data_IF_917375484398
#
_entry.id   IF_917375484398
#
_cell.length_a   1.000
_cell.length_b   1.000
_cell.length_c   1.000
_cell.angle_alpha   90.00
_cell.angle_beta   90.00
_cell.angle_gamma   90.00
#
_symmetry.space_group_name_H-M   'P 1'
#
loop_
_entity.id
_entity.type
_entity.pdbx_description
1 polymer ?
#
# COMPACT_ATOMS: atom_id res chain seq x y z
N UNK A 1 0.37 -8.05 -24.23
CA UNK A 1 -0.20 -7.67 -23.11
C UNK A 1 -0.92 -6.68 -23.09
N UNK A 2 -2.07 -7.02 -22.32
CA UNK A 2 -3.03 -5.32 -21.65
C UNK A 2 -2.34 -4.85 -20.58
N UNK A 3 -2.96 -3.54 -20.40
CA UNK A 3 -2.56 -2.88 -19.22
C UNK A 3 -3.50 -3.77 -17.81
N UNK A 4 -4.17 -4.43 -17.90
CA UNK A 4 -5.03 -5.23 -16.71
C UNK A 4 -3.23 -6.46 -16.49
N UNK A 5 -2.97 -7.08 -17.52
CA UNK A 5 -1.90 -7.71 -17.17
C UNK A 5 -0.68 -6.97 -16.50
N UNK A 6 -0.17 -5.90 -16.26
CA UNK A 6 0.64 -5.36 -15.97
C UNK A 6 0.24 -4.61 -14.43
N UNK A 7 -1.17 -4.52 -14.57
CA UNK A 7 -1.65 -4.46 -13.07
C UNK A 7 -2.06 -5.27 -12.21
N UNK A 8 -1.62 -6.22 -12.37
CA UNK A 8 -1.73 -7.58 -11.84
C UNK A 8 -0.55 -8.44 -11.00
N UNK A 9 0.46 -7.85 -12.50
CA UNK A 9 1.93 -7.90 -12.08
C UNK A 9 2.67 -6.88 -11.17
N UNK A 10 1.71 -6.02 -11.05
CA UNK A 10 2.89 -4.97 -10.11
C UNK A 10 2.09 -3.84 -8.97
N UNK A 11 0.65 -4.52 -8.97
CA UNK A 11 -0.26 -4.24 -8.28
C UNK A 11 0.16 -4.64 -6.54
N UNK A 12 0.95 -6.05 -6.42
CA UNK A 12 1.23 -6.25 -5.06
C UNK A 12 2.58 -5.94 -4.41
N UNK A 13 3.38 -5.08 -5.32
CA UNK A 13 4.91 -4.68 -5.01
C UNK A 13 4.60 -3.49 -3.79
N UNK A 14 3.18 -2.74 -4.22
CA UNK A 14 3.29 -1.73 -3.06
C UNK A 14 3.21 -2.12 -1.89
N UNK A 15 2.54 -3.25 -1.97
CA UNK A 15 2.29 -3.92 -0.36
C UNK A 15 2.98 -4.82 0.01
N UNK A 16 3.56 -5.40 -0.19
CA UNK A 16 4.57 -6.74 -0.34
C UNK A 16 5.97 -5.52 0.97
N UNK A 17 6.62 -4.47 -0.09
CA UNK A 17 7.47 -4.01 -0.14
C UNK A 17 7.34 -3.32 1.12
N UNK A 18 6.34 -2.04 1.33
CA UNK A 18 6.47 -1.46 2.68
C UNK A 18 6.23 -2.67 3.65
N UNK A 19 5.62 -3.93 3.61
CA UNK A 19 5.46 -4.81 4.98
C UNK A 19 7.24 -5.24 5.20
N UNK A 20 7.88 -5.78 4.30
CA UNK A 20 8.73 -5.68 4.29
C UNK A 20 9.77 -5.10 5.05
N UNK A 21 9.54 -3.85 5.09
CA UNK A 21 10.53 -2.56 5.15
C UNK A 21 9.85 -2.23 6.46
N UNK A 22 9.00 -2.33 7.29
CA UNK A 22 8.27 -2.58 9.15
C UNK A 22 9.05 -3.95 9.68
N UNK A 23 9.30 -4.95 8.89
CA UNK A 23 9.80 -5.94 10.06
C UNK A 23 11.55 -5.92 10.00
N UNK A 24 11.86 -4.82 9.08
CA UNK A 24 13.11 -4.55 8.92
C UNK A 24 13.02 -3.52 9.95
N UNK A 25 12.54 -2.43 9.81
CA UNK A 25 12.48 -1.35 10.96
C UNK A 25 12.41 -1.78 12.26
N UNK A 26 11.49 -2.31 12.47
CA UNK A 26 11.20 -3.47 13.73
C UNK A 26 12.44 -3.80 14.10
N UNK A 27 13.23 -5.03 13.41
CA UNK A 27 14.43 -5.64 14.18
C UNK A 27 15.68 -4.80 13.82
N UNK A 28 15.55 -3.45 13.58
CA UNK A 28 16.27 -2.36 13.72
C UNK A 28 16.26 -1.54 14.45
N UNK A 29 14.82 -1.53 15.02
CA UNK A 29 15.11 -0.73 16.37
C UNK A 29 15.20 -1.80 17.74
N UNK A 30 14.52 -2.70 17.80
CA UNK A 30 15.22 -3.75 18.68
C UNK A 30 16.33 -4.17 18.56
N UNK A 31 17.29 -4.22 17.61
CA UNK A 31 18.45 -4.20 17.33
C UNK A 31 19.28 -3.58 17.65
N UNK A 32 19.25 -1.86 17.75
CA UNK A 32 19.80 -0.90 17.80
C UNK A 32 20.47 -0.72 16.78
N UNK A 33 20.16 -1.44 15.58
CA UNK A 33 21.05 -1.02 14.21
C UNK A 33 20.76 -0.40 13.44
N UNK A 34 21.64 1.10 13.33
CA UNK A 34 21.41 2.03 12.66
C UNK A 34 21.29 1.14 10.66
N UNK A 35 22.09 0.56 10.14
CA UNK A 35 22.52 0.08 8.79
C UNK A 35 20.86 -0.65 8.43
N UNK A 36 19.76 -1.50 9.92
CA UNK A 36 19.01 -1.81 9.36
C UNK A 36 17.84 -1.14 9.17
N UNK A 37 18.14 -0.15 9.94
CA UNK A 37 17.17 1.05 10.40
C UNK A 37 16.92 1.94 8.78
N UNK A 38 18.25 1.98 8.18
CA UNK A 38 18.62 2.80 6.83
C UNK A 38 18.12 1.69 5.69
N UNK A 39 18.32 0.47 5.64
CA UNK A 39 17.81 -0.15 4.75
C UNK A 39 16.90 -0.48 4.61
N UNK A 40 15.13 -0.15 6.14
CA UNK A 40 14.27 -0.04 5.99
C UNK A 40 13.66 1.15 5.58
N UNK A 41 14.19 1.89 5.82
CA UNK A 41 14.03 3.89 4.65
C UNK A 41 14.05 3.61 3.27
N UNK A 42 15.37 2.69 2.73
CA UNK A 42 14.90 2.74 1.51
C UNK A 42 14.28 1.53 0.88
N UNK A 43 14.11 0.61 1.57
CA UNK A 43 12.36 -0.34 1.25
C UNK A 43 11.26 0.77 1.03
N UNK A 44 10.68 1.75 2.24
CA UNK A 44 10.08 2.14 2.04
C UNK A 44 9.72 3.15 0.61
N UNK A 45 11.33 4.17 0.58
CA UNK A 45 10.72 4.36 -1.13
C UNK A 45 11.10 3.45 -2.06
N UNK A 46 11.27 2.68 -1.80
CA UNK A 46 10.96 1.52 -3.17
C UNK A 46 9.26 1.37 -3.06
N UNK A 47 9.07 1.01 -1.81
CA UNK A 47 7.47 0.51 -1.95
C UNK A 47 6.94 1.85 -2.63
N UNK A 48 7.03 2.80 -2.27
CA UNK A 48 6.62 4.25 -2.64
C UNK A 48 6.42 4.23 -3.83
N UNK A 49 7.64 4.20 -4.85
CA UNK A 49 7.49 4.62 -5.85
C UNK A 49 7.09 3.53 -6.78
N UNK A 50 6.75 1.85 -6.46
CA UNK A 50 6.18 1.10 -6.89
C UNK A 50 4.47 1.55 -6.87
N UNK A 51 4.19 2.65 -6.35
CA UNK A 51 2.96 3.03 -6.34
C UNK A 51 2.46 3.47 -7.46
N UNK A 52 3.21 4.44 -8.23
CA UNK A 52 3.14 4.77 -9.68
C UNK A 52 2.83 3.86 -10.94
N UNK A 53 3.79 3.02 -10.94
CA UNK A 53 3.04 2.02 -12.59
C UNK A 53 2.25 1.19 -11.92
N UNK A 54 1.50 0.74 -10.63
CA UNK A 54 0.28 0.25 -10.37
C UNK A 54 -0.68 0.90 -10.18
N UNK A 55 -0.96 2.31 -9.82
CA UNK A 55 -1.98 3.50 -10.48
C UNK A 55 -2.56 3.45 -11.59
N UNK A 56 -0.77 3.46 -12.54
CA UNK A 56 -0.56 4.00 -14.13
C UNK A 56 -1.27 2.80 -14.62
N UNK A 57 -1.12 1.62 -14.60
CA UNK A 57 -1.88 0.87 -14.83
C UNK A 57 -3.26 0.13 -14.80
N UNK A 58 -3.50 0.31 -13.60
CA UNK A 58 -4.55 0.04 -12.81
C UNK A 58 -5.49 1.14 -13.32
N UNK A 59 -5.65 2.71 -14.36
CA UNK A 59 -6.97 2.90 -15.00
C UNK A 59 -6.82 2.60 -16.31
N UNK A 60 -5.44 1.89 -16.78
CA UNK A 60 -5.67 1.16 -17.99
C UNK A 60 -6.44 -0.65 -17.83
N UNK A 61 -6.33 -0.96 -16.43
CA UNK A 61 -7.08 -2.00 -15.97
C UNK A 61 -8.89 -2.04 -16.09
N UNK A 62 -8.97 -0.70 -15.49
CA UNK A 62 -10.62 -0.35 -15.47
C UNK A 62 -11.12 -0.10 -16.42
N UNK A 63 -10.47 0.65 -17.38
CA UNK A 63 -11.06 0.36 -19.04
C UNK A 63 -11.06 -1.23 -19.62
N UNK A 64 -10.42 -1.94 -19.27
CA UNK A 64 -10.99 -2.97 -19.86
C UNK A 64 -11.71 -4.00 -19.03
N UNK A 65 -11.60 -3.70 -17.60
CA UNK A 65 -12.82 -4.22 -17.01
C UNK A 65 -14.52 -4.02 -17.09
N UNK A 66 -14.33 -2.55 -17.40
CA UNK A 66 -15.32 -1.57 -17.85
C UNK A 66 -16.24 -2.20 -18.71
N UNK A 67 -15.85 -3.33 -19.54
CA UNK A 67 -16.44 -3.46 -21.12
C UNK A 67 -16.85 -5.13 -21.10
N UNK A 68 -16.53 -5.59 -19.62
CA UNK A 68 -16.97 -7.20 -19.51
C UNK A 68 -18.00 -7.72 -18.65
N UNK A 69 -18.90 -7.95 -19.25
CA UNK A 69 -20.32 -8.51 -18.37
C UNK A 69 -20.06 -8.47 -16.89
N UNK A 70 -20.96 -8.58 -16.08
CA UNK A 70 -21.11 -9.25 -14.82
C UNK A 70 -20.16 -8.43 -13.72
N UNK A 71 -18.85 -7.58 -14.34
CA UNK A 71 -17.94 -6.57 -13.57
C UNK A 71 -19.20 -5.63 -12.85
N UNK A 72 -19.10 -5.16 -11.52
CA UNK A 72 -19.58 -4.06 -10.89
C UNK A 72 -18.87 -2.72 -11.42
N UNK A 73 -19.04 -1.64 -11.60
CA UNK A 73 -18.28 -0.48 -11.66
C UNK A 73 -18.24 0.19 -10.19
N UNK A 74 -19.18 0.36 -9.41
CA UNK A 74 -18.96 0.52 -8.23
C UNK A 74 -17.95 -0.10 -7.08
N UNK A 75 -17.66 -1.35 -7.68
CA UNK A 75 -16.30 -2.49 -6.72
C UNK A 75 -15.15 -1.57 -7.42
N UNK A 76 -15.01 -1.67 -8.99
CA UNK A 76 -13.55 -0.60 -9.42
C UNK A 76 -13.49 0.37 -8.93
N UNK A 77 -14.40 1.78 -9.28
CA UNK A 77 -14.31 2.96 -8.17
C UNK A 77 -14.15 2.72 -6.93
N UNK A 78 -14.72 2.09 -5.98
CA UNK A 78 -14.09 2.13 -4.50
C UNK A 78 -12.99 1.03 -4.24
N UNK A 79 -12.32 0.33 -5.21
CA UNK A 79 -11.20 -0.12 -5.04
C UNK A 79 -10.24 1.48 -5.57
N UNK A 80 -10.23 1.74 -6.62
CA UNK A 80 -9.54 3.07 -7.23
C UNK A 80 -9.57 4.18 -6.17
N UNK A 81 -10.50 4.57 -5.58
CA UNK A 81 -10.63 5.51 -4.23
C UNK A 81 -9.59 5.13 -2.93
N UNK A 82 -9.98 3.52 -3.07
CA UNK A 82 -8.68 3.02 -1.86
C UNK A 82 -7.27 3.06 -2.15
N UNK A 83 -7.08 2.85 -3.66
CA UNK A 83 -5.94 2.76 -4.26
C UNK A 83 -4.86 3.70 -4.17
N UNK A 84 -6.19 5.32 -4.48
CA UNK A 84 -5.36 6.58 -4.74
C UNK A 84 -5.08 7.24 -2.99
N UNK A 85 -5.88 6.79 -1.58
CA UNK A 85 -5.62 7.26 -0.68
C UNK A 85 -4.44 6.72 0.41
N UNK A 86 -4.32 5.11 -0.66
CA UNK A 86 -3.49 4.32 0.01
C UNK A 86 -1.35 5.06 -0.65
N UNK A 87 -2.44 5.23 -1.93
CA UNK A 87 -0.25 5.38 -2.59
C UNK A 87 -0.28 7.17 -2.10
N UNK A 88 -1.28 8.15 -1.91
CA UNK A 88 -0.85 9.45 -1.09
C UNK A 88 -0.39 9.05 -0.09
N UNK A 89 -0.45 8.11 0.95
CA UNK A 89 -0.35 8.14 2.54
C UNK A 89 1.51 6.97 2.06
N UNK A 90 1.67 6.31 0.78
CA UNK A 90 2.14 5.61 0.37
C UNK A 90 3.82 6.35 0.26
N UNK A 91 3.14 7.71 -0.64
CA UNK A 91 4.23 9.36 -0.84
C UNK A 91 4.69 9.71 0.42
N UNK A 92 3.67 9.79 1.33
CA UNK A 92 4.09 10.63 2.27
C UNK A 92 5.20 9.87 3.44
N UNK A 93 5.13 8.45 3.68
CA UNK A 93 5.96 7.75 3.91
C UNK A 93 7.41 7.38 3.12
N UNK A 94 6.77 7.94 1.85
CA UNK A 94 8.46 7.74 1.09
C UNK A 94 9.02 8.82 1.61
N UNK A 95 8.61 10.25 1.45
CA UNK A 95 9.21 11.29 1.80
C UNK A 95 9.79 11.69 3.28
N UNK A 96 8.98 11.43 4.05
CA UNK A 96 9.54 10.81 5.64
C UNK A 96 10.63 9.98 5.72
N UNK A 97 10.48 8.92 4.69
CA UNK A 97 11.74 7.93 4.65
C UNK A 97 12.83 8.51 4.11
N UNK A 98 12.70 9.47 3.29
CA UNK A 98 13.98 10.28 3.04
C UNK A 98 14.46 10.86 4.03
N UNK A 99 13.90 11.69 4.58
CA UNK A 99 14.40 12.32 5.84
C UNK A 99 14.64 11.79 6.86
N UNK A 100 14.45 10.87 7.07
CA UNK A 100 15.02 9.57 8.13
C UNK A 100 15.91 9.34 7.57
N UNK A 101 16.23 8.99 6.57
CA UNK A 101 17.37 8.38 6.26
C UNK A 101 18.76 9.27 6.07
N UNK A 102 18.29 10.60 5.90
CA UNK A 102 19.56 11.40 6.18
C UNK A 102 19.34 11.64 7.75
N UNK A 103 18.16 12.16 8.06
CA UNK A 103 18.55 12.36 9.49
C UNK A 103 20.03 11.11 10.12
N UNK A 104 19.03 9.87 9.83
CA UNK A 104 19.87 8.90 10.46
C UNK A 104 21.26 8.68 10.26
N UNK A 105 22.09 9.18 8.45
CA UNK A 105 23.49 9.34 8.65
C UNK A 105 23.88 10.30 8.90
N UNK A 106 23.40 11.94 8.97
CA UNK A 106 23.74 12.80 9.61
C UNK A 106 24.08 13.25 10.86
N UNK A 107 23.46 11.99 11.70
CA UNK A 107 23.29 12.05 12.98
C UNK A 107 22.49 13.32 13.82
N UNK A 108 21.33 13.55 13.44
CA UNK A 108 20.63 14.41 13.48
C UNK A 108 19.74 14.54 14.85
N UNK A 109 19.99 15.72 16.09
CA UNK A 109 19.26 14.91 17.10
C UNK A 109 17.98 14.44 16.99
N UNK A 110 17.17 14.95 15.75
CA UNK A 110 15.59 14.50 15.58
C UNK A 110 15.44 13.20 15.06
N UNK A 111 16.77 12.80 14.43
CA UNK A 111 16.71 11.15 14.40
C UNK A 111 15.75 9.96 14.56
N UNK A 112 15.74 10.26 16.27
CA UNK A 112 14.94 9.21 16.77
C UNK A 112 13.35 9.35 16.46
N UNK A 113 13.02 10.86 16.14
CA UNK A 113 11.66 11.23 16.11
C UNK A 113 11.01 11.16 14.39
N UNK A 114 12.13 10.83 13.93
CA UNK A 114 11.84 10.57 12.11
C UNK A 114 11.44 8.73 12.35
N UNK A 115 12.56 8.29 12.74
CA UNK A 115 12.25 6.94 12.91
C UNK A 115 10.74 6.63 13.43
N UNK A 116 10.75 6.95 15.01
CA UNK A 116 8.76 6.77 15.10
C UNK A 116 8.01 6.88 13.99
N UNK A 117 8.05 8.44 13.41
CA UNK A 117 6.97 8.61 12.81
C UNK A 117 6.87 7.95 11.73
N UNK A 118 8.52 7.66 10.76
CA UNK A 118 7.89 6.54 9.52
C UNK A 118 7.64 5.06 10.45
N UNK A 119 7.38 4.75 11.25
CA UNK A 119 6.86 3.81 11.91
C UNK A 119 5.41 3.72 11.91
N UNK A 120 4.57 4.48 12.45
CA UNK A 120 3.93 5.08 12.54
C UNK A 120 2.56 5.09 11.52
N UNK A 121 3.73 5.78 10.22
CA UNK A 121 3.09 6.00 9.01
C UNK A 121 2.67 4.54 8.16
N UNK A 122 4.56 3.65 8.53
CA UNK A 122 4.00 2.30 7.47
C UNK A 122 3.22 1.26 8.30
N UNK A 123 2.30 1.70 9.84
CA UNK A 123 1.09 0.93 9.79
C UNK A 123 0.07 1.63 9.50
N UNK A 124 0.20 2.85 9.45
CA UNK A 124 -1.22 3.25 8.59
C UNK A 124 -1.73 3.27 7.25
N UNK A 125 -0.02 3.08 6.71
CA UNK A 125 0.50 2.74 5.08
C UNK A 125 -0.53 1.61 5.08
N UNK A 126 0.34 0.28 5.82
CA UNK A 126 -0.60 -1.00 5.44
C UNK A 126 -1.74 -1.15 6.23
N UNK A 127 -1.97 -0.55 6.81
CA UNK A 127 -3.91 -0.99 6.66
C UNK A 127 -4.65 -0.60 5.42
N UNK A 128 -4.23 0.46 4.84
CA UNK A 128 -4.54 0.98 3.49
C UNK A 128 -4.64 0.22 2.57
N UNK A 129 -3.39 -0.08 2.89
CA UNK A 129 -3.08 -1.42 1.66
C UNK A 129 -3.61 -2.74 1.55
N UNK A 130 -3.96 -3.05 2.66
CA UNK A 130 -5.00 -4.55 3.08
C UNK A 130 -6.27 -4.11 2.40
N UNK A 131 -6.66 -3.01 2.81
CA UNK A 131 -8.36 -1.97 2.07
C UNK A 131 -8.20 -2.32 0.72
N UNK A 132 -7.22 -1.80 0.17
CA UNK A 132 -7.00 -1.69 -1.17
C UNK A 132 -6.90 -2.75 -1.96
N UNK A 133 -6.08 -4.07 -1.08
CA UNK A 133 -6.15 -5.61 -1.48
C UNK A 133 -7.59 -6.01 -1.00
N UNK A 134 -8.12 -5.92 -0.47
CA UNK A 134 -9.66 -6.48 -0.02
C UNK A 134 -10.55 -5.73 -1.15
N UNK A 135 -10.38 -4.40 -1.23
CA UNK A 135 -11.47 -4.06 -2.66
C UNK A 135 -10.90 -4.45 -3.96
N UNK A 136 -10.25 -4.41 -4.14
CA UNK A 136 -9.33 -5.44 -5.78
C UNK A 136 -9.83 -6.60 -5.69
N UNK A 137 -10.04 -7.26 -4.59
CA UNK A 137 -10.06 -8.81 -4.79
C UNK A 137 -11.70 -8.80 -4.80
N UNK A 138 -12.56 -8.28 -4.31
CA UNK A 138 -13.95 -8.09 -4.53
C UNK A 138 -14.47 -8.00 -5.95
N UNK A 139 -13.75 -7.45 -6.84
CA UNK A 139 -13.90 -7.38 -8.34
C UNK A 139 -13.87 -8.33 -8.95
N UNK A 140 -13.25 -9.26 -8.86
CA UNK A 140 -13.95 -10.58 -9.45
C UNK A 140 -13.73 -11.59 -8.54
N UNK A 141 -13.87 -11.29 -6.88
CA UNK A 141 -13.85 -12.93 -6.10
C UNK A 141 -15.49 -12.70 -5.24
N UNK A 142 -16.39 -13.33 -5.67
CA UNK A 142 -17.76 -12.69 -4.97
C UNK A 142 -17.94 -13.45 -4.00
N UNK A 143 -17.06 -14.37 -3.44
CA UNK A 143 -16.97 -15.04 -1.99
C UNK A 143 -16.26 -13.95 -1.07
N UNK A 144 -15.68 -13.03 -1.09
CA UNK A 144 -15.38 -12.30 -0.52
C UNK A 144 -15.78 -11.17 -0.01
N UNK A 145 -16.78 -11.00 -1.13
CA UNK A 145 -17.80 -9.76 -1.11
C UNK A 145 -18.74 -9.60 0.14
N UNK A 146 -18.63 -8.94 1.26
CA UNK A 146 -19.69 -9.33 1.99
C UNK A 146 -21.30 -9.17 1.96
N UNK A 147 -21.16 -10.75 1.53
CA UNK A 147 -23.03 -10.54 1.58
C UNK A 147 -23.53 -9.67 2.77
N UNK A 148 -24.41 -9.00 2.83
CA UNK A 148 -25.16 -7.99 3.56
C UNK A 148 -26.22 -9.17 3.69
N UNK A 149 -25.75 -10.44 4.65
CA UNK A 149 -26.55 -11.25 5.41
C UNK A 149 -27.04 -10.57 6.87
N UNK A 150 -27.65 -8.83 6.51
CA UNK A 150 -29.07 -8.59 7.48
C UNK A 150 -29.67 -9.91 6.38
N UNK A 151 -29.75 -11.15 7.44
CA UNK A 151 -31.02 -11.70 7.99
C UNK A 151 -31.34 -10.24 8.59
N UNK A 152 -32.95 -10.02 7.50
CA UNK A 152 -34.20 -9.10 7.58
C UNK A 152 -34.88 -10.48 8.35
N UNK A 153 -34.84 -11.01 9.64
CA UNK A 153 -35.76 -11.74 10.75
C UNK A 153 -36.48 -10.81 10.65
N UNK A 154 -37.62 -11.65 10.40
CA UNK A 154 -39.26 -11.07 10.66
C UNK A 154 -39.68 -10.42 9.87
N UNK A 155 -40.46 -11.31 8.95
CA UNK A 155 -42.05 -11.13 8.56
C UNK A 155 -42.51 -12.19 7.53
#
# INVERSE_FOLDING_TARGET
MNQAHYHLLLNHFPIIVPFIGLLIIIGGFILKSEILKRAAYCIFILGALFTIPALSTGEGAEKVMEHIEGISKSLIHEHEEKAEVFAILSYVLGVVSILALWSNWKKKTYAPFTLYLAIILSLVVLYFAAQTGVTGGEIRHSEIRSNNLSIENDK
#
